data_IF_387826916314
#
_entry.id   IF_387826916314
#
_cell.length_a   1.000
_cell.length_b   1.000
_cell.length_c   1.000
_cell.angle_alpha   90.00
_cell.angle_beta   90.00
_cell.angle_gamma   90.00
#
_symmetry.space_group_name_H-M   'P 1'
#
loop_
_entity.id
_entity.type
_entity.pdbx_description
1 polymer ?
#
# COMPACT_ATOMS: atom_id res chain seq x y z
N UNK A 1 -10.97 8.49 -5.31
CA UNK A 1 -10.26 6.95 -5.75
C UNK A 1 -9.22 6.99 -4.56
N UNK A 2 -9.06 5.28 -4.37
CA UNK A 2 -8.72 4.35 -3.69
C UNK A 2 -7.39 4.06 -4.20
N UNK A 3 -5.96 4.32 -3.96
CA UNK A 3 -4.50 4.12 -4.19
C UNK A 3 -4.17 3.07 -3.29
N UNK A 4 -3.83 1.77 -3.65
CA UNK A 4 -3.16 1.07 -2.98
C UNK A 4 -1.16 0.88 -4.02
N UNK A 5 -0.33 0.74 -3.06
CA UNK A 5 1.40 0.57 -3.24
C UNK A 5 2.10 -0.10 -2.38
N UNK A 6 2.45 -1.24 -3.10
CA UNK A 6 3.33 -1.88 -2.37
C UNK A 6 4.92 -1.51 -2.11
N UNK A 7 5.27 -0.83 -3.10
CA UNK A 7 6.41 -0.11 -3.08
C UNK A 7 7.03 -1.15 -3.99
N UNK A 8 8.37 -0.87 -4.01
CA UNK A 8 9.67 -0.86 -5.14
C UNK A 8 10.51 -2.35 -4.70
N UNK A 9 9.70 -3.14 -3.30
CA UNK A 9 10.35 -4.76 -2.86
C UNK A 9 10.37 -5.49 -3.60
N UNK A 10 11.51 -6.16 -3.42
CA UNK A 10 11.33 -7.00 -3.99
C UNK A 10 10.51 -8.62 -3.79
N UNK A 11 10.00 -8.16 -2.45
CA UNK A 11 9.00 -9.67 -1.65
C UNK A 11 7.91 -9.54 -2.28
N UNK A 12 7.05 -10.97 -2.08
CA UNK A 12 5.89 -10.75 -2.43
C UNK A 12 4.85 -10.14 -1.34
N UNK A 13 3.83 -9.33 -1.71
CA UNK A 13 2.50 -8.92 -1.29
C UNK A 13 1.47 -9.42 -0.93
N UNK A 14 1.05 -10.53 -1.63
CA UNK A 14 0.08 -11.14 -2.19
C UNK A 14 -1.32 -10.89 -0.93
N UNK A 15 -0.82 -10.85 0.41
CA UNK A 15 -1.92 -10.90 1.49
C UNK A 15 -2.44 -9.44 1.23
N UNK A 16 -1.96 -7.77 0.98
CA UNK A 16 -2.39 -7.26 0.99
C UNK A 16 -3.14 -7.15 -0.39
N UNK A 17 -2.48 -6.81 -1.52
CA UNK A 17 -3.39 -6.54 -2.92
C UNK A 17 -4.55 -7.71 -2.99
N UNK A 18 -4.57 -9.11 -2.36
CA UNK A 18 -5.82 -10.10 -2.66
C UNK A 18 -6.57 -9.27 -1.18
N UNK A 19 -6.09 -8.79 -0.25
CA UNK A 19 -7.57 -8.05 0.84
C UNK A 19 -8.17 -7.23 0.58
N UNK A 20 -7.69 -6.34 -0.20
CA UNK A 20 -8.47 -4.99 -1.32
C UNK A 20 -9.19 -5.48 -2.57
N UNK A 21 -8.46 -6.70 -3.23
CA UNK A 21 -9.59 -6.97 -4.30
C UNK A 21 -10.45 -7.67 -3.86
N UNK A 22 -10.65 -8.68 -2.69
CA UNK A 22 -11.74 -9.41 -2.32
C UNK A 22 -12.63 -8.30 -1.46
N UNK A 23 -12.44 -7.14 -1.24
CA UNK A 23 -13.37 -6.00 -0.38
C UNK A 23 -14.09 -5.47 -1.51
N UNK A 24 -13.23 -5.04 -3.11
CA UNK A 24 -14.21 -4.83 -3.69
C UNK A 24 -15.23 -6.22 -4.56
N UNK A 25 -15.14 -7.46 -4.42
CA UNK A 25 -15.49 -8.76 -5.50
C UNK A 25 -16.85 -8.43 -3.62
N UNK A 26 -16.99 -8.25 -2.47
CA UNK A 26 -17.25 -8.37 -2.04
C UNK A 26 -18.40 -6.98 -1.55
N UNK A 27 -18.28 -6.28 -2.46
CA UNK A 27 -18.95 -4.46 -2.87
C UNK A 27 -19.02 -3.88 -1.45
N UNK A 28 -17.85 -3.78 -0.80
CA UNK A 28 -17.59 -3.52 0.48
C UNK A 28 -16.96 -1.84 0.02
N UNK A 29 -16.35 -2.10 -1.09
CA UNK A 29 -15.26 -0.77 -1.23
C UNK A 29 -16.15 -0.87 -3.14
N UNK A 30 -17.28 0.68 -3.47
CA UNK A 30 -17.81 0.50 -4.52
C UNK A 30 -16.46 1.96 -4.85
N UNK A 31 -15.75 2.52 -4.47
CA UNK A 31 -14.78 3.70 -5.37
C UNK A 31 -13.88 2.90 -5.80
N UNK A 32 -13.23 3.72 -7.21
CA UNK A 32 -12.07 3.59 -8.20
C UNK A 32 -11.55 3.21 -7.20
N UNK A 33 -10.45 1.96 -7.36
CA UNK A 33 -9.16 2.06 -7.10
C UNK A 33 -7.85 1.75 -7.96
N UNK A 34 -6.73 2.28 -7.73
CA UNK A 34 -6.02 1.92 -8.45
C UNK A 34 -4.61 1.16 -7.77
N UNK A 35 -3.85 -0.07 -8.31
CA UNK A 35 -2.71 -0.53 -7.12
C UNK A 35 -1.36 -0.71 -7.71
N UNK A 36 -0.95 -0.40 -7.11
CA UNK A 36 0.78 -0.75 -8.15
C UNK A 36 1.34 -1.80 -6.88
N UNK A 37 1.49 -2.99 -7.55
CA UNK A 37 1.08 -4.03 -7.07
C UNK A 37 3.28 -4.82 -6.72
N UNK A 38 4.29 -4.11 -7.55
CA UNK A 38 5.72 -4.34 -7.34
C UNK A 38 5.43 -5.88 -7.89
N UNK A 39 6.41 -6.76 -7.15
CA UNK A 39 6.83 -8.14 -7.26
C UNK A 39 5.87 -8.90 -6.47
N UNK A 40 4.50 -8.40 -6.29
CA UNK A 40 3.35 -9.62 -5.46
C UNK A 40 2.85 -10.37 -7.16
N UNK A 41 2.86 -11.85 -6.38
CA UNK A 41 2.62 -12.70 -7.25
C UNK A 41 0.85 -12.78 -7.49
N UNK A 42 -0.03 -12.46 -6.85
CA UNK A 42 -1.40 -11.92 -6.55
C UNK A 42 -1.48 -10.99 -7.85
N UNK A 43 -2.40 -11.17 -8.91
CA UNK A 43 -3.20 -9.96 -9.86
C UNK A 43 -4.53 -9.88 -9.74
N UNK A 44 -4.38 -8.99 -9.24
CA UNK A 44 -6.28 -8.29 -8.86
C UNK A 44 -6.74 -8.50 -10.01
N UNK A 45 -8.38 -8.68 -9.92
CA UNK A 45 -8.95 -8.85 -10.57
C UNK A 45 -10.40 -7.58 -11.23
N UNK A 46 -10.28 -6.93 -9.84
CA UNK A 46 -11.39 -6.01 -9.89
C UNK A 46 -11.44 -4.34 -9.63
N UNK A 47 -9.88 -4.16 -10.27
CA UNK A 47 -9.50 -2.96 -10.59
C UNK A 47 -8.19 -2.79 -11.18
N UNK A 48 -7.63 -1.74 -11.74
CA UNK A 48 -6.89 -1.42 -12.40
C UNK A 48 -5.60 -1.64 -11.52
N UNK A 49 -4.45 -2.43 -12.04
CA UNK A 49 -3.14 -2.09 -11.74
C UNK A 49 -1.99 -2.00 -13.05
N UNK A 50 -0.91 -1.50 -12.11
CA UNK A 50 0.69 -1.74 -12.73
C UNK A 50 1.19 -2.60 -11.83
N UNK A 51 2.58 -3.78 -12.62
CA UNK A 51 3.30 -3.48 -11.21
C UNK A 51 4.41 -2.56 -10.98
N UNK A 52 5.07 -1.85 -11.61
CA UNK A 52 5.61 -0.49 -11.07
C UNK A 52 4.96 0.90 -11.60
N UNK A 53 5.14 1.87 -11.76
CA UNK A 53 4.62 3.57 -11.96
C UNK A 53 5.80 4.10 -12.25
N UNK A 54 6.23 5.02 -12.36
CA UNK A 54 7.05 5.88 -12.70
C UNK A 54 6.88 6.78 -11.31
N UNK A 55 7.87 7.67 -10.85
CA UNK A 55 7.45 8.60 -9.48
C UNK A 55 6.87 10.18 -10.11
N UNK A 56 6.28 10.24 -11.28
CA UNK A 56 5.78 11.21 -11.84
C UNK A 56 3.76 10.26 -11.00
N UNK A 57 4.04 9.20 -11.37
CA UNK A 57 2.50 8.25 -11.46
C UNK A 57 2.66 8.15 -10.14
N UNK A 58 3.58 8.00 -8.95
CA UNK A 58 3.56 8.14 -8.01
C UNK A 58 2.85 9.07 -7.27
N UNK A 59 3.74 10.46 -7.96
CA UNK A 59 3.25 11.85 -6.94
C UNK A 59 1.39 12.09 -7.47
N UNK A 60 1.29 11.37 -9.14
CA UNK A 60 0.03 11.67 -9.47
C UNK A 60 -1.09 10.61 -8.67
N UNK A 61 -0.66 9.55 -7.80
CA UNK A 61 -1.98 9.09 -7.45
C UNK A 61 -2.02 9.07 -6.26
N UNK A 62 -1.10 9.67 -5.57
CA UNK A 62 -0.72 9.79 -4.37
C UNK A 62 -1.56 11.16 -3.98
N UNK A 63 -1.26 12.04 -4.97
CA UNK A 63 -1.99 13.66 -4.92
C UNK A 63 -3.21 13.54 -5.17
N UNK A 64 -3.88 12.77 -5.96
CA UNK A 64 -4.94 12.57 -6.35
C UNK A 64 -6.21 11.59 -5.86
N UNK A 65 -5.72 11.14 -5.06
CA UNK A 65 -6.25 9.71 -3.96
C UNK A 65 -6.97 9.99 -2.48
N UNK A 66 -8.16 10.18 -2.23
CA UNK A 66 -8.58 10.62 -0.81
C UNK A 66 -7.96 9.50 -0.09
N UNK A 67 -7.98 8.34 -0.25
CA UNK A 67 -7.35 7.46 0.63
C UNK A 67 -5.83 6.50 -0.09
N UNK A 68 -4.77 6.66 0.92
CA UNK A 68 -3.94 5.87 0.35
C UNK A 68 -3.29 4.43 1.17
N UNK A 69 -3.00 3.26 0.46
CA UNK A 69 -3.11 2.21 1.36
C UNK A 69 -1.62 1.36 1.03
N UNK A 70 -0.52 1.61 2.15
CA UNK A 70 0.65 1.35 1.64
C UNK A 70 1.09 0.32 2.53
N UNK A 71 2.29 -0.15 2.45
CA UNK A 71 2.98 -0.94 2.73
C UNK A 71 4.21 -0.01 4.03
N UNK A 72 5.08 -1.05 4.69
CA UNK A 72 5.72 -0.26 5.81
C UNK A 72 6.66 0.53 5.45
N UNK A 73 7.01 0.52 4.14
CA UNK A 73 8.51 1.69 3.89
C UNK A 73 8.31 3.07 4.01
N UNK A 74 8.98 3.31 4.48
CA UNK A 74 9.03 4.73 5.02
C UNK A 74 9.54 5.72 3.84
N UNK A 75 9.46 5.63 2.27
CA UNK A 75 9.33 6.46 1.10
C UNK A 75 7.68 6.85 1.21
N UNK A 76 7.09 5.25 1.15
CA UNK A 76 5.52 5.26 0.61
C UNK A 76 4.69 5.47 1.68
N UNK A 77 4.85 5.90 3.22
CA UNK A 77 4.90 6.60 4.32
C UNK A 77 5.03 7.93 3.88
N UNK A 78 6.11 8.23 3.63
CA UNK A 78 6.37 9.88 4.14
C UNK A 78 5.46 10.89 2.81
N UNK A 79 5.44 10.05 1.93
CA UNK A 79 4.85 11.11 0.63
C UNK A 79 3.72 11.28 0.38
N UNK A 80 2.80 10.34 1.16
CA UNK A 80 1.27 11.27 1.62
C UNK A 80 1.08 12.26 2.25
N UNK A 81 2.11 12.62 3.62
CA UNK A 81 2.58 13.54 4.57
C UNK A 81 3.00 14.83 3.60
N UNK A 82 3.40 14.69 2.88
CA UNK A 82 3.85 16.15 1.84
C UNK A 82 2.30 16.93 1.23
N UNK A 83 1.47 15.54 0.93
CA UNK A 83 -0.06 16.39 0.60
C UNK A 83 -0.88 16.27 1.70
N UNK A 84 -0.67 15.97 2.79
CA UNK A 84 -1.60 16.30 3.50
C UNK A 84 -2.40 15.38 4.07
N UNK A 85 -1.91 14.22 3.78
CA UNK A 85 -2.42 13.05 3.61
C UNK A 85 -2.25 12.00 4.96
N UNK A 86 -3.06 11.21 5.78
CA UNK A 86 -2.70 10.04 6.39
C UNK A 86 -3.00 8.78 5.83
N UNK A 87 -1.60 8.15 5.12
CA UNK A 87 -2.21 6.70 4.91
C UNK A 87 -2.79 5.56 5.80
N UNK A 88 -3.38 5.03 5.28
CA UNK A 88 -3.29 3.33 6.06
C UNK A 88 -2.18 2.37 6.05
N UNK A 89 -1.32 2.19 6.77
CA UNK A 89 -0.03 1.33 6.78
C UNK A 89 -0.50 0.01 7.34
N UNK A 90 -0.03 -1.15 6.38
CA UNK A 90 -0.05 -2.20 6.45
C UNK A 90 1.71 -2.67 5.96
N UNK A 91 2.00 -2.95 7.56
CA UNK A 91 3.82 -3.40 7.23
C UNK A 91 3.79 -4.81 6.65
N UNK A 92 4.77 -5.23 6.10
CA UNK A 92 5.01 -6.71 6.21
C UNK A 92 5.03 -7.39 7.42
N UNK A 93 5.03 -8.66 7.33
CA UNK A 93 5.51 -9.36 8.57
C UNK A 93 5.60 -10.68 8.25
N UNK A 94 7.16 -10.79 9.24
CA UNK A 94 7.70 -11.82 9.04
C UNK A 94 7.16 -13.54 8.91
N UNK A 95 6.44 -13.55 10.06
CA UNK A 95 5.34 -14.70 10.12
C UNK A 95 4.23 -15.09 8.49
N UNK A 96 4.46 -13.99 7.71
CA UNK A 96 3.56 -14.53 6.62
C UNK A 96 4.68 -14.75 5.15
N UNK A 97 5.95 -14.58 6.01
CA UNK A 97 7.14 -14.36 4.73
C UNK A 97 6.89 -13.40 3.80
N UNK A 98 6.37 -12.34 4.47
CA UNK A 98 6.61 -10.86 2.85
C UNK A 98 7.95 -10.15 3.62
N UNK A 99 8.31 -10.87 4.38
CA UNK A 99 9.86 -9.71 4.65
C UNK A 99 10.59 -11.29 5.88
N UNK A 100 11.79 -10.44 5.45
CA UNK A 100 12.86 -11.24 5.99
C UNK A 100 13.18 -10.77 7.74
N UNK A 101 12.43 -9.61 8.17
CA UNK A 101 12.49 -9.45 9.28
C UNK A 101 11.17 -8.80 9.93
N UNK A 102 10.72 -7.94 11.28
CA UNK A 102 9.86 -7.48 11.44
C UNK A 102 9.81 -5.94 11.61
N UNK A 103 10.91 -5.21 11.33
CA UNK A 103 11.23 -4.31 11.29
C UNK A 103 10.50 -3.01 10.72
N UNK A 104 9.46 -3.01 9.89
CA UNK A 104 8.19 -2.21 9.17
C UNK A 104 7.27 -2.57 9.95
N UNK A 105 6.96 -3.58 10.98
CA UNK A 105 5.95 -3.38 12.00
C UNK A 105 6.62 -2.68 13.19
N UNK A 106 7.96 -2.66 13.63
CA UNK A 106 8.37 -2.04 14.54
C UNK A 106 8.36 -0.23 14.02
N UNK A 107 8.32 -0.13 12.81
CA UNK A 107 8.88 1.44 12.60
C UNK A 107 7.21 1.51 12.34
N UNK A 108 6.58 1.30 12.04
CA UNK A 108 4.79 1.78 11.82
C UNK A 108 4.85 1.95 13.35
N UNK A 109 4.67 0.83 14.18
CA UNK A 109 4.08 0.84 16.10
C UNK A 109 4.83 2.41 16.53
N UNK A 110 6.36 2.71 16.05
CA UNK A 110 6.88 4.26 16.14
C UNK A 110 6.22 5.23 15.72
N UNK A 111 5.96 5.05 14.99
CA UNK A 111 4.81 6.06 14.07
C UNK A 111 3.96 6.24 15.04
N UNK A 112 3.30 5.30 14.94
CA UNK A 112 2.08 5.31 15.60
C UNK A 112 1.78 5.80 17.32
N UNK A 113 2.95 5.36 17.87
CA UNK A 113 3.11 6.07 19.21
C UNK A 113 3.45 7.34 19.26
N UNK A 114 4.09 8.04 18.05
CA UNK A 114 4.38 9.68 17.93
C UNK A 114 2.75 10.41 17.58
N UNK A 115 2.01 9.37 17.60
CA UNK A 115 0.77 10.82 16.55
C UNK A 115 0.72 11.00 15.09
N UNK A 116 1.64 10.03 14.79
CA UNK A 116 2.07 10.39 12.92
C UNK A 116 1.19 9.62 11.83
N UNK A 117 0.99 8.58 12.48
CA UNK A 117 -0.42 7.53 11.46
C UNK A 117 -1.31 7.99 12.46
#
# INVERSE_FOLDING_TARGET
>A
MIFVTVGTHEQDFSRLIKKVDNLIDEKKIIEPIFMQIGYTKYIPKNCDYKEMITSEEMIYYTKNSRIIITHGGPGSIFLPFQFNKIPIVVPRQKKYGEHVDDHQVYFTKKLEMKKKL
#
